data_IF_009341852582
#
_entry.id   IF_009341852582
#
_cell.length_a   1.000
_cell.length_b   1.000
_cell.length_c   1.000
_cell.angle_alpha   90.00
_cell.angle_beta   90.00
_cell.angle_gamma   90.00
#
_symmetry.space_group_name_H-M   'P 1'
#
loop_
_entity.id
_entity.type
_entity.pdbx_description
1 polymer ?
#
# COMPACT_ATOMS: atom_id res chain seq x y z
N UNK A 1 -11.11 -21.88 15.13
CA UNK A 1 -11.95 -20.94 14.44
C UNK A 1 -12.73 -21.10 15.88
N UNK A 2 -13.15 -20.63 16.90
CA UNK A 2 -14.86 -20.93 17.32
C UNK A 2 -15.90 -19.65 16.56
N UNK A 3 -17.23 -20.43 16.30
CA UNK A 3 -17.94 -19.90 15.46
C UNK A 3 -19.01 -19.01 16.38
N UNK A 4 -19.16 -17.63 15.26
CA UNK A 4 -20.49 -17.23 15.47
C UNK A 4 -20.31 -15.91 14.45
N UNK A 5 -19.30 -15.39 13.74
CA UNK A 5 -19.55 -14.83 12.35
C UNK A 5 -19.17 -15.22 10.95
N UNK A 6 -20.75 -15.30 10.06
CA UNK A 6 -20.33 -15.82 8.88
C UNK A 6 -20.33 -15.34 7.75
N UNK A 7 -20.55 -14.31 8.26
CA UNK A 7 -20.54 -12.92 7.18
C UNK A 7 -19.42 -11.81 6.88
N UNK A 8 -18.96 -11.42 6.16
CA UNK A 8 -17.65 -10.39 5.64
C UNK A 8 -18.37 -9.39 6.43
N UNK A 9 -17.64 -8.40 7.03
CA UNK A 9 -17.81 -7.18 7.26
C UNK A 9 -16.95 -6.29 8.69
N UNK A 10 -17.69 -5.60 9.27
CA UNK A 10 -16.44 -4.74 10.13
C UNK A 10 -17.07 -5.47 11.70
N UNK A 11 -15.52 -5.94 12.58
CA UNK A 11 -15.73 -6.68 13.52
C UNK A 11 -14.64 -5.52 14.67
N UNK A 12 -14.85 -5.82 15.74
CA UNK A 12 -13.80 -4.70 16.62
C UNK A 12 -13.20 -6.62 16.90
N UNK A 13 -11.69 -6.65 17.26
CA UNK A 13 -10.77 -7.27 17.72
C UNK A 13 -9.66 -6.71 18.45
N UNK A 14 -9.31 -7.30 19.02
CA UNK A 14 -8.23 -6.90 19.82
C UNK A 14 -7.02 -8.48 20.11
N UNK A 15 -5.98 -8.12 18.88
CA UNK A 15 -4.94 -8.51 18.71
C UNK A 15 -4.25 -8.71 19.94
N UNK A 16 -3.87 -7.99 21.12
CA UNK A 16 -2.69 -7.87 21.77
C UNK A 16 -3.20 -8.52 23.41
N UNK A 17 -4.54 -8.64 23.63
CA UNK A 17 -5.76 -9.29 23.99
C UNK A 17 -5.15 -7.81 25.80
N UNK A 18 -5.84 -8.17 26.53
CA UNK A 18 -5.46 -7.75 27.56
C UNK A 18 -6.88 -6.50 27.95
N UNK A 19 -6.33 -5.34 27.93
CA UNK A 19 -7.34 -4.05 28.38
C UNK A 19 -8.31 -4.11 27.10
N UNK A 20 -9.72 -4.60 26.75
CA UNK A 20 -10.35 -4.73 25.96
C UNK A 20 -10.73 -2.84 25.40
N UNK A 21 -9.86 -2.10 26.10
CA UNK A 21 -10.39 -0.05 25.10
C UNK A 21 -9.48 -0.35 24.26
N UNK A 22 -8.64 -0.76 23.98
CA UNK A 22 -7.49 -0.33 23.32
C UNK A 22 -7.52 -1.53 21.63
N UNK A 23 -9.22 -2.01 21.63
CA UNK A 23 -9.83 -3.00 20.56
C UNK A 23 -9.84 -2.11 19.58
N UNK A 24 -9.87 -2.46 18.08
CA UNK A 24 -9.62 -1.97 16.75
C UNK A 24 -10.36 -2.41 16.18
N UNK A 25 -10.89 -1.73 15.59
CA UNK A 25 -12.41 -2.08 14.23
C UNK A 25 -11.60 -2.40 12.48
N UNK A 26 -11.95 -3.60 12.36
CA UNK A 26 -11.17 -4.47 11.62
C UNK A 26 -12.53 -4.40 10.40
N UNK A 27 -12.34 -4.92 9.13
CA UNK A 27 -13.07 -5.46 8.07
C UNK A 27 -12.56 -7.37 8.38
N UNK A 28 -13.25 -8.20 8.66
CA UNK A 28 -13.10 -10.09 8.72
C UNK A 28 -13.69 -10.42 6.84
N UNK A 29 -12.55 -10.73 6.49
CA UNK A 29 -13.16 -11.39 5.39
C UNK A 29 -13.38 -12.93 5.50
N UNK A 30 -14.68 -13.62 6.09
CA UNK A 30 -14.94 -14.76 6.29
C UNK A 30 -14.87 -15.80 4.90
N UNK A 31 -15.10 -15.45 4.19
CA UNK A 31 -15.14 -15.67 2.67
C UNK A 31 -13.60 -16.38 2.03
N UNK A 32 -12.85 -15.18 2.22
CA UNK A 32 -11.46 -15.26 2.00
C UNK A 32 -10.24 -16.22 3.31
N UNK A 33 -11.19 -16.87 3.81
CA UNK A 33 -10.56 -17.60 5.11
C UNK A 33 -9.83 -16.84 6.26
N UNK A 34 -10.71 -15.91 6.41
CA UNK A 34 -10.78 -15.25 7.67
C UNK A 34 -9.82 -14.07 8.04
N UNK A 35 -9.70 -13.21 6.84
CA UNK A 35 -8.75 -12.44 6.68
C UNK A 35 -9.12 -11.00 7.29
N UNK A 36 -7.90 -10.56 8.03
CA UNK A 36 -8.17 -9.47 8.73
C UNK A 36 -7.53 -8.48 8.42
N UNK A 37 -8.41 -7.17 7.67
CA UNK A 37 -8.28 -6.09 6.77
C UNK A 37 -8.57 -5.24 7.57
N UNK A 38 -7.57 -4.05 7.52
CA UNK A 38 -7.29 -2.46 8.04
C UNK A 38 -7.14 -1.50 7.37
N UNK A 39 -7.55 -0.86 6.55
CA UNK A 39 -7.69 0.33 6.38
C UNK A 39 -6.35 1.32 6.80
N UNK A 40 -5.63 2.28 6.00
CA UNK A 40 -4.70 3.20 6.35
C UNK A 40 -5.56 4.53 6.85
N UNK A 41 -5.06 5.04 7.93
CA UNK A 41 -5.86 6.27 8.25
C UNK A 41 -6.54 7.14 6.91
N UNK A 42 -7.68 7.71 7.08
CA UNK A 42 -8.59 8.60 6.09
C UNK A 42 -7.68 9.38 5.25
N UNK A 43 -6.98 9.95 6.01
CA UNK A 43 -6.36 11.61 5.80
C UNK A 43 -4.88 11.12 5.23
N UNK A 44 -4.68 9.72 4.82
CA UNK A 44 -2.80 9.69 4.33
C UNK A 44 -3.65 8.31 3.16
N UNK A 45 -4.61 7.34 3.37
CA UNK A 45 -5.06 6.44 2.31
C UNK A 45 -5.09 6.84 0.53
N UNK A 46 -5.08 8.43 0.62
CA UNK A 46 -5.18 9.08 -0.68
C UNK A 46 -4.25 10.22 -1.18
N UNK A 47 -3.76 9.74 -2.20
CA UNK A 47 -3.24 11.43 -2.40
C UNK A 47 -4.12 12.10 -4.05
N UNK A 48 -4.81 13.10 -4.11
CA UNK A 48 -4.93 13.87 -5.23
C UNK A 48 -4.27 13.23 -6.49
N UNK A 49 -5.35 13.00 -7.78
CA UNK A 49 -4.30 13.56 -9.19
C UNK A 49 -3.94 15.00 -8.85
N UNK A 50 -2.90 15.43 -8.92
CA UNK A 50 -2.12 16.86 -9.41
C UNK A 50 -0.66 16.77 -9.60
N UNK A 51 -0.02 17.63 -9.92
CA UNK A 51 1.60 17.58 -10.16
C UNK A 51 1.68 18.13 -8.68
N UNK A 52 2.63 17.28 -8.21
CA UNK A 52 3.22 17.61 -7.01
C UNK A 52 4.60 17.95 -6.82
N UNK A 53 4.88 19.12 -6.22
CA UNK A 53 6.56 19.35 -6.74
C UNK A 53 7.30 18.47 -5.70
N UNK A 54 7.97 18.36 -6.62
CA UNK A 54 9.29 17.45 -6.23
C UNK A 54 10.39 18.07 -5.60
N UNK A 55 11.12 17.98 -4.18
CA UNK A 55 12.03 19.22 -3.60
C UNK A 55 13.28 17.90 -4.60
N UNK A 56 14.52 19.15 -4.55
CA UNK A 56 15.82 18.75 -4.98
C UNK A 56 15.99 17.57 -4.31
N UNK A 57 16.29 16.16 -4.87
CA UNK A 57 17.03 15.10 -3.79
C UNK A 57 16.15 14.37 -3.63
N UNK A 58 14.73 14.62 -3.57
CA UNK A 58 13.47 13.60 -3.18
C UNK A 58 13.70 12.21 -3.96
N UNK A 59 13.37 11.67 -3.47
CA UNK A 59 13.52 10.29 -3.86
C UNK A 59 11.63 9.72 -3.49
N UNK A 60 11.38 9.81 -2.58
CA UNK A 60 10.31 9.22 -1.65
C UNK A 60 9.42 10.25 -2.04
N UNK A 61 7.67 10.05 -1.83
CA UNK A 61 6.15 10.79 -2.12
C UNK A 61 7.12 12.24 -0.80
N UNK A 62 6.70 11.00 0.50
CA UNK A 62 7.04 11.94 1.82
C UNK A 62 7.22 12.94 1.76
N UNK A 63 8.83 13.22 0.69
CA UNK A 63 10.34 14.18 0.52
C UNK A 63 9.48 15.36 0.10
N UNK A 64 8.31 15.04 -0.69
CA UNK A 64 7.94 15.70 -1.51
C UNK A 64 7.55 17.19 -0.97
N UNK A 65 7.31 18.77 -1.55
CA UNK A 65 6.50 19.44 -0.95
C UNK A 65 5.32 18.93 -0.41
N UNK A 66 4.54 19.16 0.86
CA UNK A 66 3.60 18.81 1.05
C UNK A 66 2.96 16.91 0.97
N UNK A 67 3.64 16.39 0.45
CA UNK A 67 3.90 14.86 1.25
C UNK A 67 3.91 14.36 2.27
N UNK A 68 3.71 12.88 2.78
CA UNK A 68 3.17 12.42 3.68
C UNK A 68 3.22 11.31 3.84
N UNK A 69 3.86 10.78 4.73
CA UNK A 69 3.74 8.93 5.02
C UNK A 69 2.07 8.44 4.91
N UNK A 70 1.87 7.73 4.65
CA UNK A 70 1.07 6.78 4.69
C UNK A 70 1.15 6.15 6.10
N UNK A 71 -0.17 6.27 6.93
CA UNK A 71 0.01 6.05 8.43
C UNK A 71 -1.13 4.85 8.62
N UNK A 72 -0.76 4.15 9.79
CA UNK A 72 -1.92 3.84 10.27
C UNK A 72 -1.38 3.53 12.18
N UNK A 73 -1.27 5.17 12.25
CA UNK A 73 -1.23 5.23 13.36
C UNK A 73 -2.43 4.96 14.62
N UNK A 74 -3.75 4.94 13.89
CA UNK A 74 -4.91 4.62 14.24
C UNK A 74 -5.50 3.22 15.43
N UNK A 75 -4.53 2.22 14.40
CA UNK A 75 -4.66 1.31 15.08
C UNK A 75 -3.34 0.75 15.94
N UNK A 76 -2.63 1.22 15.56
CA UNK A 76 -1.34 1.32 17.45
C UNK A 76 -0.63 0.33 16.75
N UNK A 77 0.72 0.63 17.28
CA UNK A 77 1.87 -0.17 16.97
C UNK A 77 2.07 -1.34 17.54
N UNK A 78 1.23 -1.60 19.13
CA UNK A 78 1.34 -2.97 19.39
C UNK A 78 -0.11 -3.92 18.69
N UNK A 79 -0.64 -3.48 18.38
CA UNK A 79 -1.57 -4.00 17.34
C UNK A 79 -1.90 -4.73 16.48
N UNK A 80 -0.76 -3.65 15.45
CA UNK A 80 0.14 -4.27 14.35
C UNK A 80 0.34 -5.31 14.63
N UNK A 81 1.60 -5.12 15.57
CA UNK A 81 2.95 -6.31 16.00
C UNK A 81 1.86 -7.43 15.99
N UNK A 82 0.97 -7.52 17.34
CA UNK A 82 0.42 -8.95 17.44
C UNK A 82 -0.27 -9.66 16.49
N UNK A 83 -1.06 -8.81 15.28
CA UNK A 83 -1.38 -9.13 14.32
C UNK A 83 -0.48 -9.87 13.01
N UNK A 84 0.67 -9.05 13.01
CA UNK A 84 2.07 -10.00 12.46
C UNK A 84 2.40 -11.01 13.22
N UNK A 85 2.67 -11.25 14.43
CA UNK A 85 2.69 -12.36 15.40
C UNK A 85 1.47 -13.29 14.89
N UNK A 86 0.44 -13.48 14.74
CA UNK A 86 -0.62 -14.09 14.76
C UNK A 86 -1.19 -14.56 13.16
N UNK A 87 -0.29 -13.98 12.25
CA UNK A 87 -0.93 -14.37 10.60
C UNK A 87 0.36 -14.80 10.26
N UNK A 88 0.13 -15.57 8.90
CA UNK A 88 1.28 -16.11 7.78
C UNK A 88 1.30 -15.57 6.71
N UNK A 89 0.64 -15.03 6.61
CA UNK A 89 0.81 -13.96 5.66
C UNK A 89 -0.12 -12.46 5.27
N UNK A 90 0.65 -11.95 4.42
CA UNK A 90 -0.48 -10.28 4.60
C UNK A 90 0.04 -9.69 2.79
N UNK A 91 -0.99 -8.94 2.28
CA UNK A 91 -1.99 -8.61 1.22
C UNK A 91 -2.06 -7.40 1.06
N UNK A 92 -1.36 -5.93 0.43
CA UNK A 92 -2.05 -5.37 0.22
C UNK A 92 -2.31 -4.65 -1.14
N UNK A 93 -3.34 -4.01 -1.79
CA UNK A 93 -3.24 -3.57 -2.76
C UNK A 93 -2.96 -1.98 -3.20
N UNK A 94 -2.23 -1.36 -3.92
CA UNK A 94 -1.84 -0.03 -4.34
C UNK A 94 -2.01 0.52 -5.54
N UNK A 95 -2.72 1.26 -5.40
CA UNK A 95 -3.47 2.46 -7.05
C UNK A 95 -2.26 3.23 -6.76
N UNK A 96 -1.94 3.32 -8.52
CA UNK A 96 -1.57 4.73 -8.83
C UNK A 96 -1.75 5.39 -10.28
N UNK A 97 -2.29 6.52 -10.22
CA UNK A 97 -3.31 7.53 -11.19
C UNK A 97 -2.03 8.34 -11.92
N UNK A 98 -1.95 7.82 -13.07
CA UNK A 98 -1.04 8.49 -13.81
C UNK A 98 -1.42 9.78 -14.87
N UNK A 99 -0.92 10.79 -15.28
CA UNK A 99 -1.14 11.38 -16.47
C UNK A 99 0.36 12.24 -16.78
N UNK A 100 0.67 12.09 -18.12
CA UNK A 100 2.37 12.38 -18.76
C UNK A 100 3.25 10.92 -17.82
N UNK A 101 2.92 10.17 -17.09
CA UNK A 101 3.97 9.49 -16.13
C UNK A 101 3.76 7.89 -16.49
N UNK A 102 5.08 7.25 -16.06
CA UNK A 102 4.87 5.77 -16.16
C UNK A 102 4.60 5.15 -14.85
N UNK A 103 4.10 3.89 -14.60
CA UNK A 103 3.77 3.74 -13.08
C UNK A 103 4.36 1.95 -13.46
N UNK A 104 4.59 1.64 -14.21
CA UNK A 104 5.46 -0.15 -14.39
C UNK A 104 6.20 -0.35 -15.58
N UNK A 105 5.62 -0.32 -16.96
CA UNK A 105 6.29 -0.53 -18.30
C UNK A 105 6.23 0.14 -18.96
N UNK A 106 7.13 0.88 -19.25
CA UNK A 106 7.59 2.22 -20.67
C UNK A 106 7.21 1.27 -21.88
N UNK A 107 6.28 1.34 -22.75
CA UNK A 107 6.61 0.84 -23.87
C UNK A 107 7.17 1.91 -24.40
N UNK A 108 7.60 2.82 -24.58
CA UNK A 108 8.34 3.77 -25.43
C UNK A 108 9.58 2.95 -25.37
N UNK A 109 10.30 2.78 -24.31
CA UNK A 109 11.86 2.37 -23.56
C UNK A 109 11.70 0.86 -23.73
N UNK A 110 11.06 0.37 -23.76
CA UNK A 110 10.69 -1.50 -23.09
C UNK A 110 11.05 -1.71 -22.37
N UNK A 111 11.31 -0.83 -21.18
CA UNK A 111 11.88 -0.90 -19.98
C UNK A 111 10.99 -1.15 -18.69
N UNK A 112 11.99 -0.66 -17.70
CA UNK A 112 10.72 -1.22 -16.27
C UNK A 112 11.76 0.15 -15.40
N UNK A 113 12.94 1.07 -15.94
CA UNK A 113 13.42 1.84 -15.31
C UNK A 113 12.49 3.00 -14.51
N UNK A 114 11.62 3.20 -14.74
CA UNK A 114 10.72 4.28 -14.37
C UNK A 114 9.56 3.28 -13.77
N UNK A 115 9.71 2.46 -13.23
CA UNK A 115 8.48 1.94 -12.56
C UNK A 115 8.35 2.58 -10.74
N UNK A 116 7.52 2.64 -10.94
CA UNK A 116 7.28 3.10 -9.29
C UNK A 116 7.96 1.55 -8.20
N UNK A 117 8.44 2.37 -7.12
CA UNK A 117 9.21 1.29 -5.83
C UNK A 117 7.59 1.72 -4.87
N UNK A 118 7.58 0.62 -4.06
CA UNK A 118 6.56 0.99 -2.89
C UNK A 118 7.66 0.30 -1.51
N UNK A 119 7.51 1.18 -0.51
CA UNK A 119 8.26 1.48 0.62
C UNK A 119 7.17 0.67 1.59
N UNK A 120 8.14 -0.41 2.42
CA UNK A 120 7.22 -1.16 3.60
C UNK A 120 7.35 -0.39 4.98
N UNK A 121 6.78 -1.02 6.05
CA UNK A 121 7.16 -0.90 7.44
C UNK A 121 8.49 -0.66 7.93
N UNK A 122 9.32 -1.53 7.57
CA UNK A 122 10.99 -1.73 7.71
C UNK A 122 11.55 -1.83 6.34
N UNK A 123 11.63 -0.50 6.18
CA UNK A 123 12.08 0.41 4.56
C UNK A 123 12.84 -0.87 3.54
N UNK A 124 11.87 -1.97 3.53
CA UNK A 124 12.21 -2.72 2.42
C UNK A 124 11.76 -2.23 1.04
N UNK A 125 11.78 -2.56 0.12
CA UNK A 125 11.14 -1.83 -1.24
C UNK A 125 10.73 -2.68 -1.73
N UNK A 126 9.39 -2.81 -2.23
CA UNK A 126 8.67 -3.45 -3.28
C UNK A 126 9.08 -2.79 -4.91
N UNK A 127 9.23 -3.11 -5.58
CA UNK A 127 9.70 -2.61 -6.71
C UNK A 127 10.36 -3.86 -7.68
N UNK A 128 10.26 -3.68 -9.35
CA UNK A 128 11.12 -4.12 -10.66
C UNK A 128 12.18 -5.00 -10.18
N UNK A 129 13.04 -3.83 -9.32
CA UNK A 129 14.32 -4.43 -8.95
C UNK A 129 14.81 -4.81 -7.57
N UNK A 130 13.93 -4.51 -7.15
CA UNK A 130 13.73 -5.50 -5.21
C UNK A 130 12.55 -5.75 -4.93
N UNK A 131 12.74 -7.26 -4.51
CA UNK A 131 11.14 -7.84 -3.50
C UNK A 131 10.47 -8.12 -5.06
N UNK A 132 10.75 -7.75 -6.37
CA UNK A 132 10.00 -8.37 -7.60
C UNK A 132 8.89 -9.07 -7.44
N UNK A 133 9.01 -10.54 -6.72
CA UNK A 133 8.29 -11.74 -6.94
C UNK A 133 7.21 -11.32 -6.00
N UNK A 134 7.15 -10.46 -5.10
CA UNK A 134 5.99 -10.09 -4.29
C UNK A 134 5.10 -8.92 -4.95
N UNK A 135 5.51 -8.05 -5.57
CA UNK A 135 5.16 -7.39 -6.26
C UNK A 135 3.95 -7.58 -7.49
N UNK A 136 2.97 -8.30 -7.72
CA UNK A 136 1.91 -7.95 -8.75
C UNK A 136 1.44 -7.05 -9.03
N UNK A 137 1.52 -6.87 -10.86
CA UNK A 137 0.85 -5.81 -11.65
C UNK A 137 -0.60 -6.57 -11.99
N UNK A 138 -2.10 -6.13 -11.26
CA UNK A 138 -3.26 -6.26 -11.52
C UNK A 138 -3.54 -5.40 -12.35
N UNK A 139 -3.20 -4.56 -13.04
CA UNK A 139 -3.43 -3.33 -14.03
C UNK A 139 -2.49 -2.67 -14.22
N UNK A 140 -1.99 -2.51 -15.75
CA UNK A 140 -1.50 -1.07 -15.96
C UNK A 140 -1.88 -0.13 -17.26
N UNK A 141 -2.56 0.88 -16.95
CA UNK A 141 -2.74 1.22 -17.94
C UNK A 141 -1.73 2.19 -18.17
N UNK A 142 -1.00 2.99 -17.71
CA UNK A 142 0.17 4.07 -17.80
C UNK A 142 0.94 3.92 -18.67
N UNK A 143 0.97 2.96 -19.30
CA UNK A 143 2.88 2.18 -20.05
C UNK A 143 2.75 3.37 -21.24
N UNK A 144 2.35 4.61 -21.67
CA UNK A 144 2.67 5.40 -22.98
C UNK A 144 2.33 7.21 -22.37
N UNK A 145 2.28 6.84 -21.30
CA UNK A 145 1.88 8.32 -20.56
C UNK A 145 0.53 8.83 -20.57
N UNK A 146 -0.30 8.51 -21.08
CA UNK A 146 -1.69 8.88 -21.14
C UNK A 146 -1.95 8.59 -19.58
N UNK A 147 -3.45 9.32 -19.56
CA UNK A 147 -4.09 9.24 -18.50
C UNK A 147 -4.57 7.77 -18.29
N UNK A 148 -4.28 7.12 -17.23
CA UNK A 148 -4.91 5.69 -16.68
C UNK A 148 -4.70 5.95 -15.10
N UNK A 149 -4.24 4.43 -15.00
CA UNK A 149 -4.10 4.12 -13.65
C UNK A 149 -3.10 2.38 -13.99
N UNK A 150 -2.67 1.96 -12.97
CA UNK A 150 -1.95 1.11 -12.43
C UNK A 150 -2.44 0.43 -10.86
N UNK A 151 -2.43 -0.96 -10.84
CA UNK A 151 -2.89 -1.05 -9.78
C UNK A 151 -1.68 -2.40 -9.39
N UNK A 152 -1.23 -2.72 -8.33
CA UNK A 152 -0.60 -3.25 -7.69
C UNK A 152 -0.62 -3.81 -6.28
N UNK A 153 -0.68 -5.43 -6.27
CA UNK A 153 -0.64 -6.25 -5.48
C UNK A 153 0.57 -6.44 -4.42
N UNK A 154 0.93 -6.09 -3.59
CA UNK A 154 2.30 -6.53 -2.50
C UNK A 154 1.70 -7.81 -1.88
N UNK A 155 2.30 -8.63 -2.08
CA UNK A 155 2.27 -10.20 -1.35
C UNK A 155 3.71 -10.45 -0.87
N UNK A 156 3.70 -10.83 0.89
CA UNK A 156 4.68 -11.38 1.61
C UNK A 156 4.19 -12.20 2.44
N UNK A 157 5.18 -12.92 2.84
CA UNK A 157 5.04 -14.05 4.46
C UNK A 157 6.02 -13.01 5.25
N UNK A 158 7.16 -12.57 4.87
CA UNK A 158 7.93 -11.43 6.18
C UNK A 158 6.80 -10.24 6.15
N UNK A 159 5.75 -10.62 7.57
CA UNK A 159 4.93 -9.55 8.05
C UNK A 159 5.59 -7.99 8.66
N UNK A 160 6.42 -8.19 8.73
CA UNK A 160 7.91 -6.76 9.16
C UNK A 160 7.88 -5.84 7.93
N UNK A 161 7.69 -6.93 6.63
CA UNK A 161 7.75 -5.52 5.67
C UNK A 161 6.00 -4.97 5.23
N UNK A 162 5.06 -5.15 5.56
CA UNK A 162 3.91 -4.81 5.41
C UNK A 162 3.38 -4.30 7.35
N UNK A 163 2.53 -2.62 7.08
CA UNK A 163 2.12 -2.51 5.84
C UNK A 163 2.99 -1.45 4.48
N UNK A 164 2.60 -1.09 3.42
CA UNK A 164 2.85 -0.20 2.62
C UNK A 164 3.10 0.99 3.81
N UNK A 165 3.90 1.93 3.51
CA UNK A 165 4.32 3.17 4.13
C UNK A 165 4.20 4.49 3.11
N UNK A 166 5.31 4.25 2.34
CA UNK A 166 5.47 5.38 1.33
C UNK A 166 5.90 4.69 -0.28
N UNK A 167 5.62 5.54 -1.29
CA UNK A 167 6.16 5.27 -2.32
C UNK A 167 7.19 6.12 -3.20
N UNK A 168 7.80 5.64 -4.36
CA UNK A 168 8.43 6.45 -5.44
C UNK A 168 8.13 6.79 -6.41
N UNK A 169 7.04 7.22 -7.00
CA UNK A 169 6.49 7.70 -8.45
C UNK A 169 7.72 7.93 -9.64
N UNK A 170 8.52 7.52 -9.53
CA UNK A 170 9.59 6.84 -10.58
C UNK A 170 10.09 8.57 -11.24
N UNK A 171 10.59 8.85 -12.55
CA UNK A 171 11.01 9.84 -12.89
C UNK A 171 9.88 10.92 -13.93
N UNK A 172 9.67 11.88 -13.29
CA UNK A 172 8.79 12.46 -13.48
C UNK A 172 8.80 13.86 -14.36
N UNK A 173 8.26 14.03 -15.06
CA UNK A 173 8.30 15.35 -15.95
C UNK A 173 7.49 16.44 -15.01
N UNK A 174 7.69 17.81 -15.48
CA UNK A 174 7.00 19.06 -15.29
C UNK A 174 5.69 19.09 -15.58
N UNK A 175 5.14 18.50 -16.67
CA UNK A 175 3.78 18.87 -16.73
C UNK A 175 2.91 17.13 -16.30
N UNK A 176 3.71 16.63 -15.67
CA UNK A 176 3.35 15.07 -15.28
C UNK A 176 2.38 15.28 -13.98
N UNK A 177 1.15 14.56 -13.77
CA UNK A 177 0.23 14.61 -12.82
C UNK A 177 0.47 13.22 -12.36
N UNK A 178 0.21 12.99 -10.61
CA UNK A 178 0.14 11.53 -10.38
C UNK A 178 -1.36 11.64 -8.91
N UNK A 179 -1.68 10.70 -8.45
CA UNK A 179 -2.57 10.75 -7.32
C UNK A 179 -2.32 9.14 -6.74
N UNK A 180 -2.81 8.80 -5.85
CA UNK A 180 -3.05 7.45 -5.41
C UNK A 180 -3.63 7.18 -4.45
N UNK A 181 -4.30 5.62 -4.29
CA UNK A 181 -5.29 5.35 -3.67
C UNK A 181 -4.24 3.85 -2.70
N UNK A 182 -4.28 4.01 -1.52
CA UNK A 182 -3.94 2.42 -0.70
C UNK A 182 -4.96 1.63 -0.06
N UNK A 183 -5.28 0.33 -0.49
CA UNK A 183 -5.90 -0.12 -0.03
C UNK A 183 -6.08 -0.63 1.40
N UNK A 184 -6.59 -1.16 1.91
CA UNK A 184 -6.36 -2.18 3.36
C UNK A 184 -4.94 -2.86 3.53
N UNK A 185 -4.24 -3.73 4.24
CA UNK A 185 -3.94 -4.25 4.85
C UNK A 185 -4.25 -5.37 4.86
N UNK A 186 -4.34 -6.34 4.58
CA UNK A 186 -4.95 -7.84 4.78
C UNK A 186 -3.99 -8.81 5.31
N UNK A 187 -4.05 -9.51 6.56
CA UNK A 187 -3.24 -10.21 7.34
C UNK A 187 -4.13 -12.40 7.23
N UNK A 188 -3.58 -12.98 6.86
CA UNK A 188 -4.49 -14.45 7.14
C UNK A 188 -3.53 -15.83 7.28
#
# INVERSE_FOLDING_TARGET
MCKRANKDGRYWIDPNHGCSEDAIEVFCNFTSGGETCIHPDKRTRTGERKHWSKVKGAEWFSEYKNGYEISYKSVGKTQLNFLRLLSERAVQNFTYYCSGSIAWYDKLTKSYGRAIRLQGDNDEIFGYERNRFNIKVLHDGCQNKQDGKAVFQVETEDLNQMPIVDFSPGEMEESSEFGFEVGPICFS
#
